data_IF_665592933743
#
_entry.id   IF_665592933743
#
_cell.length_a   1.000
_cell.length_b   1.000
_cell.length_c   1.000
_cell.angle_alpha   90.00
_cell.angle_beta   90.00
_cell.angle_gamma   90.00
#
_symmetry.space_group_name_H-M   'P 1'
#
loop_
_entity.id
_entity.type
_entity.pdbx_description
1 polymer ?
#
# COMPACT_ATOMS: atom_id res chain seq x y z
N UNK A 1 -8.06 1.73 -5.56
CA UNK A 1 -6.92 1.75 -5.43
C UNK A 1 -6.18 1.90 -7.01
N UNK A 2 -6.59 2.49 -8.09
CA UNK A 2 -6.15 2.75 -9.23
C UNK A 2 -4.86 3.64 -9.17
N UNK A 3 -5.31 4.80 -8.67
CA UNK A 3 -3.92 5.77 -8.90
C UNK A 3 -3.08 6.12 -8.03
N UNK A 4 -3.01 4.71 -7.10
CA UNK A 4 -2.13 4.34 -6.60
C UNK A 4 -1.33 3.35 -6.95
N UNK A 5 -2.05 2.10 -7.75
CA UNK A 5 -1.02 1.27 -8.64
C UNK A 5 -0.72 2.32 -9.85
N UNK A 6 -0.96 2.96 -10.11
CA UNK A 6 -0.62 3.58 -11.43
C UNK A 6 0.12 4.43 -11.36
N UNK A 7 0.53 5.50 -9.81
CA UNK A 7 1.93 5.77 -9.44
C UNK A 7 2.96 4.72 -9.43
N UNK A 8 2.55 3.74 -8.51
CA UNK A 8 3.85 2.63 -8.65
C UNK A 8 4.08 2.19 -9.56
N UNK A 9 3.81 1.62 -10.93
CA UNK A 9 3.34 1.14 -12.27
C UNK A 9 4.95 2.18 -13.02
N UNK A 10 4.97 3.43 -12.42
CA UNK A 10 5.30 4.31 -12.80
C UNK A 10 6.86 5.05 -11.52
N UNK A 11 7.15 4.11 -10.97
CA UNK A 11 7.90 4.40 -9.85
C UNK A 11 8.67 3.23 -9.74
N UNK A 12 10.33 4.19 -9.44
CA UNK A 12 12.02 3.04 -9.24
C UNK A 12 11.22 1.63 -8.71
N UNK A 13 9.97 1.08 -8.22
CA UNK A 13 9.80 0.29 -6.62
C UNK A 13 9.25 -0.66 -8.15
N UNK A 14 8.73 -0.58 -9.20
CA UNK A 14 7.64 -1.50 -9.92
C UNK A 14 8.23 -2.72 -10.18
N UNK A 15 9.61 -2.89 -10.65
CA UNK A 15 10.25 -3.96 -11.33
C UNK A 15 10.75 -4.73 -10.07
N UNK A 16 10.78 -4.15 -8.62
CA UNK A 16 11.65 -5.04 -7.87
C UNK A 16 10.82 -5.06 -6.36
N UNK A 17 9.77 -4.70 -6.63
CA UNK A 17 9.02 -4.74 -5.11
C UNK A 17 7.16 -4.67 -5.75
N UNK A 18 6.63 -5.56 -5.44
CA UNK A 18 4.89 -5.28 -5.06
C UNK A 18 4.23 -4.91 -4.08
N UNK A 19 3.02 -4.39 -4.03
CA UNK A 19 2.18 -3.49 -3.41
C UNK A 19 2.75 -3.65 -1.73
N UNK A 20 2.75 -5.43 -1.54
CA UNK A 20 3.07 -6.13 -0.02
C UNK A 20 4.76 -5.72 -0.05
N UNK A 21 5.47 -5.81 -0.71
CA UNK A 21 6.85 -5.77 -0.05
C UNK A 21 7.09 -4.44 0.89
N UNK A 22 5.68 -3.67 0.49
CA UNK A 22 5.84 -1.93 1.33
C UNK A 22 4.73 -1.87 2.32
N UNK A 23 4.12 -2.58 1.91
CA UNK A 23 2.69 -2.29 2.75
C UNK A 23 2.04 -3.29 3.80
N UNK A 24 3.49 -4.83 3.79
CA UNK A 24 2.61 -5.89 4.47
C UNK A 24 4.17 -5.91 5.11
N UNK A 25 4.03 -6.08 6.60
CA UNK A 25 5.26 -6.73 7.47
C UNK A 25 5.90 -8.17 6.88
N UNK A 26 7.20 -8.26 6.65
CA UNK A 26 8.01 -9.41 6.02
C UNK A 26 8.83 -10.10 7.01
N UNK A 27 8.79 -9.34 8.66
CA UNK A 27 9.30 -10.05 9.92
C UNK A 27 8.55 -11.45 10.09
N UNK A 28 7.50 -11.67 10.18
CA UNK A 28 7.37 -13.11 10.36
C UNK A 28 6.17 -13.45 10.07
N UNK A 29 5.69 -14.62 9.36
CA UNK A 29 4.91 -15.38 8.53
C UNK A 29 3.38 -15.09 9.21
N UNK A 30 3.22 -15.41 10.60
CA UNK A 30 1.97 -14.92 11.45
C UNK A 30 1.78 -13.26 11.23
N UNK A 31 2.69 -12.42 11.42
CA UNK A 31 2.44 -11.10 11.77
C UNK A 31 1.86 -11.05 10.17
N UNK A 32 2.84 -11.06 9.01
CA UNK A 32 2.32 -10.92 7.75
C UNK A 32 0.59 -11.11 7.21
N UNK A 33 0.48 -12.51 7.90
CA UNK A 33 -1.46 -12.65 7.61
C UNK A 33 -2.13 -12.10 8.70
N UNK A 34 -2.25 -12.08 9.65
CA UNK A 34 -2.79 -11.33 10.38
C UNK A 34 -3.01 -9.78 9.92
N UNK A 35 -1.44 -9.26 9.70
CA UNK A 35 -1.92 -7.53 9.30
C UNK A 35 -2.43 -7.78 8.00
N UNK A 36 -2.32 -8.75 7.02
CA UNK A 36 -3.09 -8.26 5.46
C UNK A 36 -4.56 -8.40 5.66
N UNK A 37 -5.02 -9.94 6.92
CA UNK A 37 -6.26 -9.60 7.56
C UNK A 37 -7.12 -8.86 7.65
N UNK A 38 -6.51 -8.26 8.90
CA UNK A 38 -6.90 -6.97 9.37
C UNK A 38 -6.87 -5.99 8.31
N UNK A 39 -6.29 -5.68 7.34
CA UNK A 39 -6.25 -4.61 6.66
C UNK A 39 -7.16 -4.70 5.38
N UNK A 40 -6.75 -6.08 5.21
CA UNK A 40 -8.14 -6.16 3.80
C UNK A 40 -9.73 -6.14 4.33
N UNK A 41 -9.81 -6.85 5.32
CA UNK A 41 -11.46 -6.81 5.96
C UNK A 41 -11.81 -5.18 6.04
N UNK A 42 -10.95 -4.30 6.58
CA UNK A 42 -10.85 -2.82 6.69
C UNK A 42 -11.09 -2.26 4.98
N UNK A 43 -10.50 -2.54 4.22
CA UNK A 43 -10.89 -1.90 3.13
C UNK A 43 -11.88 -2.55 2.20
N UNK A 44 -12.05 -3.80 2.27
CA UNK A 44 -13.36 -4.70 1.85
C UNK A 44 -14.56 -3.79 2.83
N UNK A 45 -14.49 -3.46 3.84
CA UNK A 45 -15.98 -3.34 4.81
C UNK A 45 -15.84 -1.62 3.95
N UNK A 46 -14.86 -0.44 3.41
CA UNK A 46 -14.76 0.76 3.38
C UNK A 46 -15.38 0.58 1.75
N UNK A 47 -14.65 -0.17 0.75
CA UNK A 47 -15.24 0.12 -0.61
C UNK A 47 -16.39 -0.82 -0.82
N UNK A 48 -17.06 -1.90 0.00
CA UNK A 48 -18.38 -2.24 -0.61
C UNK A 48 -19.05 -1.13 0.17
N UNK A 49 -18.79 -0.59 1.11
CA UNK A 49 -19.70 1.05 1.86
C UNK A 49 -19.70 2.15 0.96
N UNK A 50 -18.85 2.11 -0.34
CA UNK A 50 -18.38 3.43 -1.23
C UNK A 50 -18.06 4.49 0.02
N UNK A 51 -17.26 4.00 1.44
CA UNK A 51 -17.57 5.35 2.02
C UNK A 51 -15.66 5.81 2.24
N UNK A 52 -14.72 5.34 0.94
CA UNK A 52 -13.46 6.28 0.70
C UNK A 52 -13.23 7.32 0.30
N UNK A 53 -12.43 8.27 1.13
CA UNK A 53 -11.92 9.55 0.89
C UNK A 53 -11.65 9.63 -0.20
N UNK A 54 -11.74 10.76 -0.47
CA UNK A 54 -11.19 11.29 -1.71
C UNK A 54 -9.51 11.36 -1.72
N UNK A 55 -9.00 11.66 -0.93
CA UNK A 55 -7.65 11.85 -0.34
C UNK A 55 -7.28 10.69 0.19
N UNK A 56 -7.32 9.29 0.17
CA UNK A 56 -6.54 8.12 1.03
C UNK A 56 -5.30 8.53 1.66
N UNK A 57 -5.51 8.39 3.13
CA UNK A 57 -3.84 8.53 3.59
C UNK A 57 -3.40 7.30 4.47
N UNK A 58 -2.62 6.59 4.47
CA UNK A 58 -1.99 5.73 5.30
C UNK A 58 -2.15 6.09 6.91
N UNK A 59 -2.88 5.02 7.61
CA UNK A 59 -3.03 4.81 9.27
C UNK A 59 -1.83 4.60 9.69
N UNK A 60 -1.30 4.89 11.10
CA UNK A 60 -0.27 4.41 11.64
C UNK A 60 0.76 3.15 11.60
N UNK A 61 -0.70 2.01 11.56
CA UNK A 61 0.29 0.67 11.60
C UNK A 61 0.62 0.38 9.85
N UNK A 62 -0.26 1.59 9.19
CA UNK A 62 1.12 0.85 7.98
C UNK A 62 2.03 1.64 8.04
N UNK A 63 2.06 3.12 8.16
CA UNK A 63 3.17 4.05 8.50
C UNK A 63 4.45 3.24 8.86
N UNK A 64 4.38 2.65 10.13
CA UNK A 64 5.28 1.49 10.62
C UNK A 64 5.98 0.45 9.73
N UNK A 65 4.86 -0.33 9.20
CA UNK A 65 5.25 -1.48 7.97
C UNK A 65 6.32 -0.81 6.81
N UNK A 66 5.84 0.36 6.50
CA UNK A 66 6.36 1.07 4.90
C UNK A 66 8.04 1.55 5.72
N UNK A 67 7.81 1.75 7.15
CA UNK A 67 9.22 2.39 7.13
C UNK A 67 10.49 1.10 7.97
N UNK A 68 9.40 0.09 8.23
CA UNK A 68 10.24 -1.10 8.72
C UNK A 68 10.84 -1.63 7.24
N UNK A 69 9.93 -1.66 5.90
CA UNK A 69 10.26 -2.17 5.07
C UNK A 69 11.22 -1.65 4.13
N UNK A 70 11.27 -0.20 4.48
CA UNK A 70 12.39 1.04 3.79
C UNK A 70 13.43 0.52 4.24
N UNK A 71 14.03 0.40 5.29
CA UNK A 71 15.13 0.32 5.73
C UNK A 71 15.30 -1.42 5.92
N UNK A 72 14.66 -2.23 5.85
CA UNK A 72 14.72 -3.64 5.08
C UNK A 72 15.54 -4.22 3.93
N UNK A 73 14.70 -3.75 3.05
CA UNK A 73 15.59 -3.16 1.90
C UNK A 73 16.55 -2.51 1.56
N UNK A 74 16.96 -1.22 2.07
CA UNK A 74 18.03 -0.53 1.89
C UNK A 74 18.71 -0.05 3.31
N UNK A 75 18.78 -1.43 3.85
CA UNK A 75 19.66 -1.57 4.64
C UNK A 75 21.25 -1.33 5.23
N UNK A 76 21.69 -1.80 4.07
CA UNK A 76 23.61 -1.58 3.67
C UNK A 76 23.33 -0.31 2.97
N UNK A 77 22.69 0.22 2.92
CA UNK A 77 22.75 1.89 2.40
C UNK A 77 22.73 2.52 3.68
N UNK A 78 21.94 2.16 4.55
CA UNK A 78 21.77 3.01 5.60
C UNK A 78 22.03 2.74 6.74
N UNK A 79 22.69 1.99 6.84
CA UNK A 79 23.49 1.34 8.55
C UNK A 79 24.42 2.45 9.08
N UNK A 80 25.28 2.77 8.50
CA UNK A 80 25.28 4.48 9.04
C UNK A 80 25.37 5.33 9.16
N UNK A 81 23.71 5.46 9.10
CA UNK A 81 23.19 6.80 9.49
C UNK A 81 21.97 6.49 10.46
N UNK A 82 21.55 7.66 10.97
CA UNK A 82 20.81 7.71 12.34
C UNK A 82 19.28 7.05 11.50
N UNK A 83 18.86 7.81 10.54
CA UNK A 83 17.80 6.77 9.56
C UNK A 83 17.55 5.49 9.94
N UNK A 84 18.42 4.80 10.19
CA UNK A 84 18.42 3.37 10.71
C UNK A 84 17.53 3.12 11.82
N UNK A 85 17.49 3.59 12.78
CA UNK A 85 16.85 4.19 14.08
C UNK A 85 15.22 4.06 13.93
N UNK A 86 15.04 5.44 12.93
CA UNK A 86 13.76 5.92 12.58
C UNK A 86 12.22 4.81 12.39
N UNK A 87 11.68 4.98 13.24
CA UNK A 87 10.43 3.93 13.28
C UNK A 87 9.14 4.93 12.78
N UNK A 88 8.14 4.24 12.62
CA UNK A 88 7.00 5.31 12.19
C UNK A 88 6.78 6.02 13.44
N UNK A 89 6.81 5.41 14.53
CA UNK A 89 6.05 6.33 16.04
C UNK A 89 6.61 7.09 16.54
N UNK A 90 7.96 6.88 16.66
CA UNK A 90 8.86 7.85 17.44
C UNK A 90 9.45 9.02 16.58
N UNK A 91 8.98 9.02 14.39
CA UNK A 91 9.12 10.19 14.00
C UNK A 91 8.12 11.21 14.40
N UNK A 92 7.53 10.42 14.76
CA UNK A 92 6.34 11.85 15.59
C UNK A 92 6.65 12.98 16.71
N UNK A 93 7.32 11.89 17.38
CA UNK A 93 8.33 12.67 18.75
C UNK A 93 9.20 13.42 18.30
N UNK A 94 9.86 13.43 17.10
CA UNK A 94 11.47 14.04 16.52
C UNK A 94 12.61 13.31 16.78
N UNK A 95 12.23 11.87 16.61
CA UNK A 95 13.51 11.35 16.66
C UNK A 95 13.68 11.30 15.28
N UNK A 96 13.44 11.84 14.29
CA UNK A 96 14.07 11.57 12.95
C UNK A 96 13.34 11.93 11.42
N UNK A 97 13.73 11.61 10.55
CA UNK A 97 13.03 11.91 9.33
C UNK A 97 12.71 10.31 9.10
N UNK A 98 11.72 9.96 8.69
CA UNK A 98 11.41 8.57 7.42
C UNK A 98 11.80 8.81 6.09
N UNK A 99 11.97 7.66 5.56
CA UNK A 99 12.44 7.46 4.36
C UNK A 99 11.90 8.58 3.24
N UNK A 100 10.62 8.54 3.17
CA UNK A 100 9.57 9.36 2.35
C UNK A 100 9.53 10.81 2.94
N UNK A 101 10.09 11.33 3.81
CA UNK A 101 10.26 12.97 4.52
C UNK A 101 11.33 13.39 3.48
N UNK A 102 12.23 13.00 2.98
CA UNK A 102 13.25 13.13 2.10
C UNK A 102 12.48 12.79 0.76
N UNK A 103 12.22 11.49 0.53
CA UNK A 103 11.85 10.67 -0.99
C UNK A 103 10.94 10.68 -1.05
N UNK A 104 10.37 12.53 -1.31
CA UNK A 104 8.95 13.13 -1.15
C UNK A 104 8.32 11.89 -2.11
N UNK A 105 8.53 11.48 -3.15
CA UNK A 105 8.11 11.08 -4.66
C UNK A 105 7.39 9.67 -4.64
N UNK A 106 8.59 8.47 -3.92
CA UNK A 106 8.35 7.61 -3.46
C UNK A 106 7.04 7.05 -2.84
N UNK A 107 6.40 5.80 -2.93
CA UNK A 107 6.55 5.65 -4.64
C UNK A 107 4.98 6.24 -5.15
N UNK A 108 4.16 6.72 -4.46
CA UNK A 108 2.93 7.11 -4.77
C UNK A 108 2.39 8.75 -5.24
N UNK A 109 3.99 9.68 -5.11
CA UNK A 109 4.15 11.30 -5.45
C UNK A 109 3.41 11.75 -4.58
N UNK A 110 3.83 13.28 -4.82
CA UNK A 110 3.35 14.36 -3.55
C UNK A 110 1.86 14.46 -3.87
N UNK A 111 1.09 14.27 -5.01
CA UNK A 111 -0.45 14.68 -5.19
C UNK A 111 -1.40 13.06 -4.99
N UNK A 112 -1.81 13.54 -3.78
CA UNK A 112 -2.74 12.40 -3.52
C UNK A 112 -4.63 12.72 -3.31
N UNK A 113 -5.09 12.10 -4.41
CA UNK A 113 -6.34 11.68 -5.18
C UNK A 113 -6.89 11.32 -5.72
N UNK A 114 -8.53 10.48 -5.36
CA UNK A 114 -8.58 9.62 -6.64
C UNK A 114 -8.58 10.10 -8.11
N UNK A 115 -8.96 11.54 -8.00
CA UNK A 115 -8.76 11.97 -9.12
C UNK A 115 -7.77 12.64 -9.82
N UNK A 116 -6.63 12.23 -9.02
CA UNK A 116 -5.20 12.25 -9.71
C UNK A 116 -5.28 11.70 -10.85
N UNK A 117 -6.03 10.57 -10.97
CA UNK A 117 -5.09 9.61 -12.26
C UNK A 117 -6.43 8.94 -13.27
N UNK A 118 -7.12 10.08 -13.84
CA UNK A 118 -8.75 9.94 -14.15
C UNK A 118 -9.07 8.66 -15.20
N UNK A 119 -7.54 8.60 -16.10
CA UNK A 119 -7.76 7.46 -17.49
C UNK A 119 -6.79 6.87 -17.11
N UNK A 120 -5.51 6.66 -15.69
CA UNK A 120 -4.73 5.67 -15.73
C UNK A 120 -5.22 4.28 -16.16
N UNK A 121 -4.81 3.44 -17.23
CA UNK A 121 -4.90 1.87 -18.00
C UNK A 121 -4.50 1.52 -16.40
N UNK A 122 -5.69 0.60 -15.44
CA UNK A 122 -5.07 -0.10 -14.74
C UNK A 122 -5.62 -1.43 -15.27
N UNK A 123 -5.22 -2.81 -14.76
CA UNK A 123 -5.44 -3.90 -15.08
C UNK A 123 -6.44 -4.21 -14.89
N UNK A 124 -7.68 -4.66 -14.89
CA UNK A 124 -9.28 -4.69 -14.99
C UNK A 124 -9.33 -5.87 -13.92
N UNK A 125 -10.04 -5.77 -12.80
CA UNK A 125 -10.13 -7.29 -12.10
C UNK A 125 -10.99 -8.05 -12.87
N UNK A 126 -10.82 -9.74 -12.98
CA UNK A 126 -11.60 -10.24 -13.00
C UNK A 126 -12.78 -10.50 -12.21
N UNK A 127 -13.73 -10.96 -13.18
CA UNK A 127 -15.27 -11.00 -12.31
C UNK A 127 -15.04 -11.87 -11.02
N UNK A 128 -15.50 -11.30 -9.81
CA UNK A 128 -15.12 -12.11 -8.58
C UNK A 128 -16.27 -13.34 -8.71
N UNK A 129 -16.85 -13.07 -9.24
CA UNK A 129 -18.21 -13.64 -9.72
C UNK A 129 -17.91 -15.64 -10.07
N UNK A 130 -17.82 -16.45 -9.78
CA UNK A 130 -17.25 -17.94 -10.10
C UNK A 130 -18.46 -18.34 -11.38
N UNK A 131 -17.99 -19.18 -12.15
CA UNK A 131 -18.88 -19.13 -13.21
C UNK A 131 -19.85 -20.22 -12.80
N UNK A 132 -20.09 -21.23 -12.09
CA UNK A 132 -21.29 -21.75 -11.69
C UNK A 132 -22.78 -20.80 -11.35
N UNK A 133 -22.25 -19.47 -10.73
CA UNK A 133 -23.04 -18.38 -10.17
C UNK A 133 -23.78 -17.61 -11.74
N UNK A 134 -22.46 -17.18 -12.44
CA UNK A 134 -22.65 -16.50 -13.68
C UNK A 134 -23.72 -17.34 -14.48
N UNK A 135 -23.18 -18.75 -14.57
CA UNK A 135 -24.34 -19.80 -15.54
C UNK A 135 -25.58 -20.27 -15.37
N UNK A 136 -26.16 -20.10 -13.30
CA UNK A 136 -27.19 -20.17 -12.99
C UNK A 136 -27.63 -18.36 -13.16
N UNK A 137 -27.15 -17.74 -12.99
CA UNK A 137 -28.17 -15.92 -13.39
C UNK A 137 -28.27 -16.32 -14.84
N UNK A 138 -27.66 -16.05 -15.50
CA UNK A 138 -27.80 -16.75 -17.29
C UNK A 138 -28.97 -17.91 -17.31
N UNK A 139 -29.50 -18.63 -16.96
CA UNK A 139 -30.53 -19.56 -17.16
C UNK A 139 -31.73 -19.73 -16.87
N UNK A 140 -31.69 -18.46 -15.45
CA UNK A 140 -32.81 -17.65 -15.29
C UNK A 140 -33.45 -16.51 -16.39
N UNK A 141 -32.90 -16.12 -17.71
CA UNK A 141 -32.83 -15.09 -18.41
C UNK A 141 -34.17 -15.75 -19.56
#
# INVERSE_FOLDING_TARGET
>A
MNSQYASWNHSSHREVATCNDCHVPQDNIFRTYYFKAMDGMRHATIFTARAEPQVIRIKQAGINVVQENCIRCHQDLVSMVSVIEVTGENHKTGEGFRCWDCHRETPHGTVRSLASFPHSLVPQLNSATPDWIKKFMNEKK
#
